data_IF_500000718917
#
_entry.id   IF_500000718917
#
_cell.length_a   1.000
_cell.length_b   1.000
_cell.length_c   1.000
_cell.angle_alpha   90.00
_cell.angle_beta   90.00
_cell.angle_gamma   90.00
#
_symmetry.space_group_name_H-M   'P 1'
#
loop_
_entity.id
_entity.type
_entity.pdbx_description
1 polymer ?
#
# COMPACT_ATOMS: atom_id res chain seq x y z
N UNK A 1 -11.07 8.75 1.89
CA UNK A 1 -9.80 8.89 2.22
C UNK A 1 -9.22 7.46 3.65
N UNK A 2 -8.02 7.14 2.81
CA UNK A 2 -6.89 6.39 4.10
C UNK A 2 -7.57 6.58 5.42
N UNK A 3 -8.07 5.97 6.43
CA UNK A 3 -7.87 6.64 7.43
C UNK A 3 -7.79 5.35 8.71
N UNK A 4 -6.74 4.82 9.18
CA UNK A 4 -6.69 4.07 10.22
C UNK A 4 -7.21 4.50 11.73
N UNK A 5 -8.71 5.28 11.38
CA UNK A 5 -9.37 5.26 12.65
C UNK A 5 -9.98 3.78 13.33
N UNK A 6 -10.08 3.45 14.41
CA UNK A 6 -10.36 2.65 15.36
C UNK A 6 -11.99 2.54 14.57
N UNK A 7 -12.67 3.63 14.97
CA UNK A 7 -14.36 3.82 14.22
C UNK A 7 -14.37 3.85 12.88
N UNK A 8 -13.72 3.37 11.91
CA UNK A 8 -14.07 3.26 10.64
C UNK A 8 -13.22 2.16 10.29
N UNK A 9 -12.05 1.80 9.94
CA UNK A 9 -11.71 0.82 9.11
C UNK A 9 -10.14 0.05 10.33
N UNK A 10 -9.78 0.69 11.30
CA UNK A 10 -8.72 0.03 12.50
C UNK A 10 -9.11 -0.93 12.57
N UNK A 11 -9.99 -1.64 12.99
CA UNK A 11 -10.71 -3.19 12.95
C UNK A 11 -11.19 -3.57 12.03
N UNK A 12 -10.78 -3.09 10.85
CA UNK A 12 -11.60 -3.93 9.67
C UNK A 12 -10.29 -4.85 8.70
N UNK A 13 -9.22 -4.62 9.60
CA UNK A 13 -8.29 -5.40 9.46
C UNK A 13 -7.19 -5.81 10.04
N UNK A 14 -7.70 -7.27 11.08
CA UNK A 14 -7.27 -7.03 12.34
C UNK A 14 -5.53 -7.41 12.76
N UNK A 15 -5.15 -7.75 11.49
CA UNK A 15 -3.12 -7.47 11.23
C UNK A 15 -3.00 -6.30 11.29
N UNK A 16 -3.92 -4.94 11.48
CA UNK A 16 -3.20 -3.44 11.72
C UNK A 16 -3.80 -3.04 12.71
N UNK A 17 -4.77 -3.63 13.71
CA UNK A 17 -5.05 -3.18 15.18
C UNK A 17 -4.04 -2.78 15.90
N UNK A 18 -2.74 -3.21 16.10
CA UNK A 18 -1.01 -2.95 16.60
C UNK A 18 -1.06 -0.96 16.20
N UNK A 19 -1.53 -0.65 15.01
CA UNK A 19 -1.30 0.46 14.39
C UNK A 19 -2.21 2.18 14.38
N UNK A 20 -2.48 2.44 15.88
CA UNK A 20 -3.77 2.83 15.98
C UNK A 20 -2.63 4.19 15.50
N UNK A 21 -3.48 5.52 15.01
CA UNK A 21 -3.49 6.58 14.68
C UNK A 21 -2.89 7.59 16.11
N UNK A 22 -2.08 8.24 16.40
CA UNK A 22 -1.81 9.01 17.46
C UNK A 22 -2.80 9.87 16.94
N UNK A 23 -4.13 9.98 17.55
CA UNK A 23 -5.54 11.31 17.53
C UNK A 23 -4.76 12.63 18.57
N UNK A 24 -4.03 12.69 19.51
CA UNK A 24 -4.07 13.75 19.87
C UNK A 24 -2.48 14.03 20.03
N UNK A 25 -1.85 14.13 19.05
CA UNK A 25 -0.13 14.47 19.37
C UNK A 25 0.26 16.11 19.91
N UNK A 26 -0.78 16.71 19.79
CA UNK A 26 -0.83 18.26 20.45
C UNK A 26 -1.64 18.02 21.22
N UNK A 27 -2.00 17.22 22.22
CA UNK A 27 -2.94 17.79 23.30
C UNK A 27 -4.43 17.96 23.16
N UNK A 28 -4.72 19.78 23.36
CA UNK A 28 -6.26 19.74 22.55
C UNK A 28 -6.74 19.69 21.57
N UNK A 29 -5.65 19.44 20.57
CA UNK A 29 -5.98 19.20 19.27
C UNK A 29 -6.23 17.96 18.31
N UNK A 30 -7.89 17.64 18.06
CA UNK A 30 -7.39 16.28 17.70
C UNK A 30 -7.60 15.80 16.39
N UNK A 31 -7.04 14.77 15.52
CA UNK A 31 -6.73 14.70 14.75
C UNK A 31 -7.63 13.41 14.18
N UNK A 32 -8.77 12.84 14.98
CA UNK A 32 -9.52 11.88 14.18
C UNK A 32 -10.48 12.04 13.46
N UNK A 33 -11.09 11.42 12.41
CA UNK A 33 -11.93 11.49 11.10
C UNK A 33 -13.00 12.51 11.59
N UNK A 34 -12.71 13.90 10.67
CA UNK A 34 -14.02 14.56 10.57
C UNK A 34 -13.67 15.86 11.87
N UNK A 35 -12.31 15.81 12.75
CA UNK A 35 -12.15 16.43 13.30
C UNK A 35 -11.47 17.97 13.12
N UNK A 36 -11.45 19.07 13.58
CA UNK A 36 -10.61 20.04 12.83
C UNK A 36 -9.21 20.17 12.89
N UNK A 37 -8.54 19.23 14.07
CA UNK A 37 -7.28 19.36 14.30
C UNK A 37 -6.43 20.86 14.30
N UNK A 38 -5.80 21.50 13.82
CA UNK A 38 -5.51 22.92 13.75
C UNK A 38 -6.06 23.65 13.24
N UNK A 39 -6.98 23.37 12.27
CA UNK A 39 -7.58 24.67 11.81
C UNK A 39 -8.17 25.29 12.69
N UNK A 40 -8.48 25.38 14.07
CA UNK A 40 -9.18 26.69 14.58
C UNK A 40 -7.95 27.53 15.15
N UNK A 41 -6.41 26.94 14.64
CA UNK A 41 -5.32 28.05 14.88
C UNK A 41 -5.43 29.09 13.44
N UNK A 42 -6.05 28.92 12.14
CA UNK A 42 -5.77 29.56 11.14
C UNK A 42 -6.65 31.33 11.36
N UNK A 43 -5.39 31.81 10.82
CA UNK A 43 -5.45 33.50 11.03
C UNK A 43 -4.93 33.91 12.75
N UNK A 44 -4.93 32.72 13.22
CA UNK A 44 -4.60 33.46 14.61
C UNK A 44 -3.04 33.77 14.73
N UNK A 45 -2.87 34.66 16.12
CA UNK A 45 -1.07 34.73 15.90
C UNK A 45 -0.25 33.88 16.00
N UNK A 46 -0.83 32.63 16.25
CA UNK A 46 -0.11 31.92 16.68
C UNK A 46 0.51 31.03 15.53
N UNK A 47 -0.40 31.21 14.40
CA UNK A 47 -0.07 30.74 13.06
C UNK A 47 1.07 31.71 12.29
N UNK A 48 1.29 32.82 12.63
CA UNK A 48 2.35 33.74 12.00
C UNK A 48 4.02 33.34 11.66
N UNK A 49 4.20 33.35 10.48
CA UNK A 49 5.60 32.70 10.19
C UNK A 49 5.91 31.70 9.90
N UNK A 50 4.82 30.47 10.47
CA UNK A 50 4.46 29.07 10.11
C UNK A 50 4.26 28.71 8.67
N UNK A 51 4.39 27.35 8.32
CA UNK A 51 3.44 26.68 7.20
C UNK A 51 2.35 26.99 7.49
N UNK A 52 1.79 26.93 8.68
CA UNK A 52 0.22 27.29 8.63
C UNK A 52 -0.16 28.67 8.46
N UNK A 53 0.69 30.15 8.00
CA UNK A 53 0.57 31.28 7.82
C UNK A 53 -0.42 31.19 6.48
N UNK A 54 -1.32 31.57 5.95
CA UNK A 54 -1.86 31.85 4.36
C UNK A 54 -1.04 33.16 4.43
N UNK A 55 -0.47 33.53 4.18
CA UNK A 55 0.54 34.44 4.10
C UNK A 55 1.87 33.92 3.09
N UNK A 56 1.98 33.00 3.80
CA UNK A 56 3.29 31.96 3.76
C UNK A 56 3.35 30.96 2.29
N UNK A 57 2.51 29.70 2.54
CA UNK A 57 1.61 28.77 2.02
C UNK A 57 0.41 28.53 1.36
N UNK A 58 -0.24 29.69 1.32
CA UNK A 58 -1.85 29.88 1.54
C UNK A 58 -2.86 29.07 2.39
N UNK A 59 -4.27 28.70 1.73
CA UNK A 59 -4.52 28.11 2.45
C UNK A 59 -4.53 26.46 2.52
N UNK A 60 -3.51 26.13 1.90
CA UNK A 60 -2.98 24.49 1.27
C UNK A 60 -3.47 23.31 2.38
N UNK A 61 -2.46 23.85 3.45
CA UNK A 61 -2.67 23.21 4.81
C UNK A 61 -3.53 23.54 6.39
N UNK A 62 -4.38 24.54 5.84
CA UNK A 62 -5.68 24.34 6.66
C UNK A 62 -6.84 25.14 5.95
N UNK A 63 -7.36 23.93 5.10
CA UNK A 63 -7.92 24.33 4.17
C UNK A 63 -9.99 23.99 4.43
N UNK A 64 -9.81 23.73 5.71
CA UNK A 64 -11.40 24.10 6.11
C UNK A 64 -11.25 22.72 7.48
N UNK A 65 -12.59 23.34 8.05
CA UNK A 65 -13.06 22.51 9.44
C UNK A 65 -13.13 20.99 8.89
N UNK A 66 -12.91 20.00 9.36
CA UNK A 66 -13.36 18.47 9.11
C UNK A 66 -12.27 18.39 8.73
N UNK A 67 -10.79 19.04 8.35
CA UNK A 67 -9.82 17.98 7.76
C UNK A 67 -8.60 18.19 8.60
N UNK A 68 -8.38 17.31 9.34
CA UNK A 68 -7.76 17.40 10.20
C UNK A 68 -6.29 17.04 10.23
N UNK A 69 -5.98 16.03 9.11
CA UNK A 69 -4.86 15.33 8.36
C UNK A 69 -4.16 16.21 6.73
N UNK A 70 -4.78 17.26 7.33
CA UNK A 70 -4.21 18.31 6.01
C UNK A 70 -3.02 18.99 6.86
N UNK A 71 -2.62 18.90 7.73
CA UNK A 71 -0.98 19.12 8.26
C UNK A 71 -0.10 18.15 8.38
N UNK A 72 -0.14 16.79 7.83
CA UNK A 72 0.37 16.29 8.35
C UNK A 72 0.54 15.12 7.06
N UNK A 73 -0.63 14.29 6.49
CA UNK A 73 -0.79 13.49 5.38
C UNK A 73 -0.50 14.40 4.17
N UNK A 74 -0.91 15.39 4.15
CA UNK A 74 -1.12 16.65 2.75
C UNK A 74 0.19 16.93 2.31
N UNK A 75 1.10 17.40 3.22
CA UNK A 75 2.48 17.81 3.09
C UNK A 75 4.12 16.44 2.45
N UNK A 76 3.61 15.55 3.37
CA UNK A 76 4.14 13.96 2.95
C UNK A 76 4.07 13.29 2.03
N UNK A 77 2.78 13.72 1.20
CA UNK A 77 2.50 12.83 -0.52
C UNK A 77 2.61 13.91 -1.70
N UNK A 78 1.64 15.43 -1.23
CA UNK A 78 1.56 16.05 -2.58
C UNK A 78 2.50 17.36 -2.29
N UNK A 79 3.10 17.61 -1.65
CA UNK A 79 4.04 18.82 -1.75
C UNK A 79 5.09 19.17 -0.90
N UNK A 80 5.72 17.57 -0.07
CA UNK A 80 6.90 17.84 0.52
C UNK A 80 6.86 18.22 1.75
N UNK A 81 7.85 18.30 2.63
CA UNK A 81 7.79 19.07 3.72
C UNK A 81 8.40 19.86 3.68
N UNK A 82 7.89 20.79 4.25
CA UNK A 82 8.98 22.15 3.94
C UNK A 82 10.02 22.57 5.58
N UNK A 83 11.00 23.14 5.41
CA UNK A 83 11.41 23.13 6.75
C UNK A 83 11.49 24.57 7.29
N UNK A 84 10.32 24.44 7.78
CA UNK A 84 9.91 25.98 8.83
C UNK A 84 8.71 25.52 9.51
N UNK A 85 8.31 26.10 10.70
CA UNK A 85 6.98 25.41 11.80
C UNK A 85 6.08 25.56 10.79
N UNK A 86 5.62 23.91 11.64
CA UNK A 86 5.77 23.16 12.72
C UNK A 86 6.62 21.85 12.23
N UNK A 87 7.40 21.62 10.92
CA UNK A 87 8.12 20.46 10.22
C UNK A 87 9.11 20.20 11.25
N UNK A 88 10.02 21.36 11.83
CA UNK A 88 11.23 21.60 12.31
C UNK A 88 11.67 20.24 13.91
N UNK A 89 12.04 19.59 14.15
CA UNK A 89 12.57 19.05 15.24
C UNK A 89 12.07 19.66 16.54
N UNK A 90 11.66 18.77 17.02
CA UNK A 90 10.98 19.73 18.40
C UNK A 90 12.02 19.81 19.65
N UNK A 91 13.19 19.52 19.24
CA UNK A 91 14.22 19.51 20.20
C UNK A 91 14.42 21.10 20.20
N UNK A 92 14.79 21.99 21.14
CA UNK A 92 14.79 23.44 21.17
C UNK A 92 13.68 24.09 21.27
N UNK A 93 12.40 23.59 21.07
CA UNK A 93 11.12 24.31 20.98
C UNK A 93 10.57 23.97 22.62
N UNK A 94 10.97 23.72 23.19
CA UNK A 94 9.95 23.98 24.39
C UNK A 94 9.01 22.76 24.89
N UNK A 95 8.12 22.01 23.89
CA UNK A 95 7.40 21.88 23.68
C UNK A 95 6.34 22.66 23.25
N UNK A 96 6.28 23.52 22.13
CA UNK A 96 5.92 24.38 21.26
C UNK A 96 5.67 24.10 20.22
N UNK A 97 5.02 22.91 19.21
CA UNK A 97 5.10 22.74 18.05
C UNK A 97 5.73 23.74 16.49
N UNK A 98 4.69 24.80 17.05
CA UNK A 98 4.94 26.26 16.22
C UNK A 98 6.00 26.83 16.39
N UNK A 99 6.99 26.99 17.44
CA UNK A 99 8.49 27.50 17.62
C UNK A 99 9.35 27.21 16.49
N UNK A 100 10.11 28.03 16.22
CA UNK A 100 11.39 27.16 15.53
C UNK A 100 12.23 26.43 16.10
N UNK A 101 12.49 25.73 15.31
CA UNK A 101 13.60 24.21 16.01
C UNK A 101 14.57 23.97 14.59
N UNK A 102 15.16 22.75 15.00
CA UNK A 102 16.15 22.40 13.96
C UNK A 102 15.25 21.57 13.20
N UNK A 103 15.74 22.19 11.50
CA UNK A 103 15.65 21.64 10.37
C UNK A 103 15.92 20.35 10.81
N UNK A 104 14.64 19.58 10.10
CA UNK A 104 13.90 17.56 10.21
C UNK A 104 14.15 17.01 8.89
N UNK A 105 13.58 17.88 8.21
CA UNK A 105 13.08 17.54 6.89
C UNK A 105 14.07 18.41 5.59
N UNK A 106 15.01 18.12 4.76
CA UNK A 106 15.23 18.91 3.54
C UNK A 106 14.38 18.40 2.40
N UNK A 107 13.24 19.23 2.53
CA UNK A 107 12.99 19.35 0.68
C UNK A 107 12.29 21.09 0.47
N UNK A 108 12.30 21.09 -1.13
CA UNK A 108 12.75 22.71 -1.26
C UNK A 108 11.78 22.99 -2.23
N UNK A 109 10.19 22.56 -2.36
CA UNK A 109 9.25 22.95 -3.11
C UNK A 109 8.44 24.31 -2.82
N UNK A 110 8.32 25.13 -3.68
CA UNK A 110 7.51 26.22 -3.40
C UNK A 110 6.18 26.30 -3.75
N UNK A 111 5.39 24.94 -3.15
CA UNK A 111 4.26 24.55 -3.22
C UNK A 111 3.89 24.01 -4.83
N UNK A 112 3.30 23.12 -4.93
CA UNK A 112 2.38 22.55 -6.37
C UNK A 112 3.44 21.62 -7.53
N UNK A 113 4.51 21.56 -6.66
CA UNK A 113 5.56 20.82 -8.10
C UNK A 113 6.00 19.05 -7.88
N UNK A 114 4.65 18.39 -8.43
CA UNK A 114 4.81 17.38 -9.27
C UNK A 114 5.51 15.88 -8.38
N UNK A 115 4.98 14.82 -8.88
CA UNK A 115 4.85 13.44 -7.81
C UNK A 115 5.79 12.71 -8.58
N UNK A 116 6.31 11.77 -7.83
CA UNK A 116 7.31 10.99 -7.40
C UNK A 116 8.71 11.09 -6.85
N UNK A 117 8.67 12.15 -5.97
CA UNK A 117 9.45 12.77 -4.69
C UNK A 117 10.74 13.51 -5.03
N UNK A 118 11.59 12.56 -6.26
CA UNK A 118 12.88 13.34 -6.07
C UNK A 118 13.85 13.91 -4.67
N UNK A 119 13.73 12.95 -4.06
CA UNK A 119 14.45 13.14 -2.74
C UNK A 119 16.53 12.99 -2.57
N UNK A 120 16.81 13.94 -3.84
CA UNK A 120 17.77 13.91 -4.19
C UNK A 120 19.11 14.80 -3.33
N UNK A 121 18.33 15.53 -2.93
CA UNK A 121 18.73 16.18 -1.48
C UNK A 121 19.42 15.82 -0.51
N UNK A 122 18.93 14.65 0.07
CA UNK A 122 19.48 13.84 0.97
C UNK A 122 20.70 12.39 0.31
N UNK A 123 21.82 12.13 1.17
CA UNK A 123 22.42 11.50 0.26
C UNK A 123 21.99 9.90 1.05
N UNK A 124 21.84 8.99 0.69
CA UNK A 124 21.24 7.63 0.61
C UNK A 124 22.60 6.75 2.27
N UNK A 125 22.18 6.07 3.12
CA UNK A 125 22.71 5.81 4.33
C UNK A 125 23.65 4.20 3.56
N UNK A 126 24.65 4.05 3.54
CA UNK A 126 24.92 2.81 3.01
C UNK A 126 24.78 1.60 4.04
N UNK A 127 24.41 0.32 3.71
CA UNK A 127 24.25 -0.80 4.46
C UNK A 127 25.43 -1.23 5.31
N UNK A 128 26.67 -0.65 4.54
CA UNK A 128 28.02 -1.34 5.44
C UNK A 128 28.28 -0.31 6.57
N UNK A 129 27.89 1.31 6.83
CA UNK A 129 27.80 1.79 7.49
C UNK A 129 27.61 1.22 8.96
N UNK A 130 28.29 2.00 9.91
CA UNK A 130 28.21 1.32 11.19
C UNK A 130 26.76 2.87 11.92
N UNK A 131 26.45 3.47 10.91
CA UNK A 131 25.18 4.89 11.06
C UNK A 131 24.02 4.12 10.33
N UNK A 132 24.42 2.85 9.54
CA UNK A 132 22.64 2.15 8.97
C UNK A 132 21.80 2.16 10.18
N UNK A 133 20.56 2.21 9.63
CA UNK A 133 19.81 1.16 10.85
C UNK A 133 17.69 0.77 10.08
N UNK A 134 17.73 0.05 10.45
CA UNK A 134 16.89 -0.58 10.15
C UNK A 134 15.00 0.01 10.56
N UNK A 135 15.39 0.95 11.20
CA UNK A 135 14.15 1.73 11.68
C UNK A 135 14.19 3.34 11.13
N UNK A 136 14.86 3.28 10.06
CA UNK A 136 14.64 4.50 9.00
C UNK A 136 14.66 6.14 9.86
N UNK A 137 13.81 6.73 9.40
CA UNK A 137 13.06 7.92 9.91
C UNK A 137 13.18 7.91 11.65
N UNK A 138 12.79 6.91 12.56
CA UNK A 138 12.88 7.22 13.91
C UNK A 138 14.21 6.67 14.73
N UNK A 139 15.38 5.94 13.97
CA UNK A 139 16.80 6.55 14.17
C UNK A 139 17.27 7.80 13.60
N UNK A 140 16.78 8.65 12.64
CA UNK A 140 17.29 9.68 12.43
C UNK A 140 16.70 10.38 12.97
N UNK A 141 15.52 10.40 13.90
CA UNK A 141 15.18 11.47 14.76
C UNK A 141 15.74 11.50 16.19
N UNK A 142 15.49 10.20 16.51
CA UNK A 142 16.59 9.88 18.04
C UNK A 142 17.78 10.31 17.68
N UNK A 143 19.08 10.50 16.87
CA UNK A 143 20.18 10.70 16.27
C UNK A 143 20.41 12.27 16.26
N UNK A 144 19.24 13.08 15.72
CA UNK A 144 19.23 13.94 15.63
C UNK A 144 18.67 15.13 17.03
N UNK A 145 18.43 14.84 18.17
CA UNK A 145 18.40 14.84 19.16
C UNK A 145 19.60 14.37 20.29
N UNK A 146 20.17 13.22 19.87
CA UNK A 146 20.57 12.78 21.22
C UNK A 146 22.69 12.84 20.35
N UNK A 147 23.19 12.70 19.14
CA UNK A 147 24.53 12.77 19.01
C UNK A 147 24.90 14.26 19.08
N UNK A 148 25.69 14.38 19.49
CA UNK A 148 25.88 16.33 19.88
C UNK A 148 26.37 16.46 18.39
N UNK A 149 26.95 16.02 17.39
CA UNK A 149 27.25 16.84 16.28
C UNK A 149 25.89 17.46 15.25
N UNK A 150 24.76 16.50 15.55
CA UNK A 150 23.23 17.08 15.12
C UNK A 150 22.37 17.96 16.57
N UNK A 151 23.04 17.43 17.42
CA UNK A 151 22.09 18.35 18.41
C UNK A 151 21.99 19.63 19.20
N UNK A 152 24.10 19.59 18.88
CA UNK A 152 24.16 20.77 19.34
C UNK A 152 24.60 21.87 17.96
N UNK A 153 23.59 21.61 17.11
CA UNK A 153 23.79 22.66 15.55
C UNK A 153 22.78 22.83 15.19
N UNK A 154 22.43 23.95 15.23
CA UNK A 154 21.27 24.89 14.15
C UNK A 154 21.41 24.35 12.41
N UNK A 155 22.43 24.44 12.30
CA UNK A 155 22.58 23.93 10.85
C UNK A 155 21.88 23.23 10.36
N UNK A 156 21.10 22.91 8.62
CA UNK A 156 21.29 22.16 7.65
C UNK A 156 22.29 21.04 7.66
N UNK A 157 21.80 19.67 8.00
CA UNK A 157 23.04 18.76 8.10
C UNK A 157 22.19 17.11 7.74
N UNK A 158 23.25 16.61 7.02
CA UNK A 158 22.55 14.77 6.02
C UNK A 158 22.66 13.80 8.05
N UNK A 159 21.09 13.55 8.59
CA UNK A 159 21.45 12.96 9.56
C UNK A 159 21.38 11.52 8.64
N UNK A 160 21.97 10.20 9.00
CA UNK A 160 21.53 9.04 9.06
C UNK A 160 20.12 8.69 8.72
N UNK A 161 20.25 7.95 7.62
CA UNK A 161 18.93 7.35 7.43
C UNK A 161 17.59 8.10 7.22
N UNK A 162 17.97 9.53 7.02
CA UNK A 162 16.77 10.65 6.69
C UNK A 162 16.20 9.96 5.29
N UNK A 163 16.91 9.46 4.19
CA UNK A 163 16.29 8.92 3.07
C UNK A 163 15.20 8.78 2.93
N UNK A 164 14.48 7.95 3.67
CA UNK A 164 13.34 7.32 3.48
C UNK A 164 12.09 7.82 3.56
N UNK A 165 11.78 8.69 2.86
CA UNK A 165 10.41 8.63 2.57
C UNK A 165 10.16 10.40 0.57
N UNK A 166 9.51 9.24 0.11
CA UNK A 166 9.25 7.73 -1.14
C UNK A 166 11.39 7.54 -1.81
N UNK A 167 12.21 8.37 -2.65
CA UNK A 167 12.85 7.81 -3.39
C UNK A 167 14.31 7.43 -2.43
N UNK A 168 14.74 6.10 -2.94
CA UNK A 168 16.13 5.36 -2.31
C UNK A 168 15.77 4.05 -2.19
N UNK A 169 14.64 3.93 -1.83
CA UNK A 169 14.38 2.63 -0.58
C UNK A 169 14.13 1.56 -1.51
N UNK A 170 14.91 0.05 -1.14
CA UNK A 170 15.80 -0.91 -1.67
C UNK A 170 14.72 -2.20 -1.63
N UNK A 171 14.75 -3.48 -2.44
CA UNK A 171 13.78 -4.34 -2.51
C UNK A 171 13.79 -5.15 -1.52
N UNK A 172 14.58 -5.26 -0.34
CA UNK A 172 15.02 -5.57 1.06
C UNK A 172 14.62 -4.88 2.42
N UNK A 173 14.21 -3.72 2.07
CA UNK A 173 13.64 -3.23 3.60
C UNK A 173 12.00 -3.16 3.19
N UNK A 174 11.40 -3.25 4.94
CA UNK A 174 10.28 -3.19 4.84
C UNK A 174 10.08 -2.01 4.96
N UNK A 175 9.46 -1.81 3.46
CA UNK A 175 8.46 -0.09 3.43
C UNK A 175 7.24 0.13 4.23
N UNK A 176 6.55 -0.86 4.04
CA UNK A 176 5.29 -1.02 4.89
C UNK A 176 5.25 -0.64 6.06
N UNK A 177 6.02 -1.72 6.61
CA UNK A 177 6.38 -1.33 8.40
C UNK A 177 6.92 0.43 9.00
N UNK A 178 7.17 0.89 8.18
CA UNK A 178 8.19 1.88 8.43
C UNK A 178 7.12 3.31 8.02
N UNK A 179 7.11 3.38 7.21
CA UNK A 179 5.55 4.03 6.96
C UNK A 179 4.25 4.26 7.78
N UNK A 180 3.91 2.61 7.98
CA UNK A 180 2.58 2.69 9.00
C UNK A 180 3.30 3.07 10.31
N UNK A 181 4.49 2.93 10.73
CA UNK A 181 4.64 3.14 12.15
C UNK A 181 4.67 5.01 12.28
N UNK A 182 5.33 5.53 11.14
CA UNK A 182 5.16 6.83 11.02
C UNK A 182 4.13 7.58 10.48
N UNK A 183 3.49 6.70 10.17
CA UNK A 183 1.76 7.52 10.07
C UNK A 183 1.21 7.41 11.10
N UNK A 184 1.47 5.89 11.95
CA UNK A 184 0.71 5.94 13.65
C UNK A 184 1.33 6.84 14.32
N UNK A 185 2.52 7.46 14.41
CA UNK A 185 2.77 8.76 15.20
C UNK A 185 4.03 8.12 15.95
N UNK A 186 5.11 7.03 15.54
CA UNK A 186 6.26 6.63 16.18
C UNK A 186 7.34 8.05 16.47
N UNK A 187 7.28 8.57 15.49
CA UNK A 187 8.31 9.90 14.76
C UNK A 187 7.84 10.88 15.99
N UNK A 188 6.81 11.07 16.14
CA UNK A 188 6.17 12.18 16.93
C UNK A 188 6.64 12.22 18.45
N UNK A 189 6.49 10.55 19.24
CA UNK A 189 7.12 10.50 20.04
C UNK A 189 8.10 10.26 20.50
N UNK A 190 9.27 10.26 19.75
CA UNK A 190 10.47 9.97 19.37
C UNK A 190 11.05 11.48 19.16
N UNK A 191 10.58 12.55 18.96
CA UNK A 191 10.30 13.67 19.58
C UNK A 191 10.09 14.58 20.54
N UNK A 192 9.44 13.59 21.54
CA UNK A 192 8.97 14.18 22.88
C UNK A 192 7.13 14.64 22.42
N UNK A 193 6.92 14.46 21.11
CA UNK A 193 5.43 14.49 21.67
C UNK A 193 4.52 13.69 21.68
N UNK A 194 4.33 13.21 23.02
CA UNK A 194 3.38 11.96 22.96
C UNK A 194 2.96 11.15 22.98
N UNK A 195 2.52 9.95 22.71
CA UNK A 195 1.30 8.92 22.28
C UNK A 195 0.15 9.31 23.14
N UNK A 196 -1.11 10.01 22.33
CA UNK A 196 -2.11 9.70 23.09
C UNK A 196 -2.92 9.38 23.71
N UNK A 197 -2.24 7.79 24.78
CA UNK A 197 -2.59 7.57 26.02
C UNK A 197 -1.47 7.76 26.68
N UNK A 198 -0.55 9.00 26.64
CA UNK A 198 0.33 9.04 27.62
C UNK A 198 -0.39 10.74 28.65
N UNK A 199 -0.54 10.19 29.95
CA UNK A 199 -0.86 11.56 30.26
C UNK A 199 0.16 12.09 31.72
N UNK A 200 0.66 13.16 31.21
CA UNK A 200 1.84 13.38 32.22
C UNK A 200 1.62 13.82 33.85
N UNK A 201 2.50 13.39 34.70
CA UNK A 201 1.88 12.77 36.01
C UNK A 201 0.68 11.58 36.28
N UNK A 202 0.25 11.39 35.27
CA UNK A 202 -0.64 10.26 35.88
C UNK A 202 0.02 8.71 34.83
N UNK A 203 0.29 8.79 34.05
CA UNK A 203 0.93 7.27 33.49
C UNK A 203 2.25 7.61 33.89
N UNK A 204 2.88 6.71 34.76
CA UNK A 204 3.93 5.76 34.94
C UNK A 204 5.04 5.75 34.09
N UNK A 205 5.13 5.77 32.47
CA UNK A 205 5.96 5.91 31.33
C UNK A 205 5.49 6.71 30.03
N UNK A 206 6.37 7.63 29.70
CA UNK A 206 5.97 8.19 28.14
C UNK A 206 6.35 6.72 27.31
N UNK A 207 6.39 5.87 27.43
CA UNK A 207 6.51 4.16 26.88
C UNK A 207 5.30 3.78 27.02
N UNK A 208 4.34 3.78 26.77
CA UNK A 208 2.95 3.49 26.94
C UNK A 208 2.68 2.16 26.14
N UNK A 209 1.55 0.92 26.54
CA UNK A 209 1.51 -0.04 25.90
C UNK A 209 1.31 0.29 24.14
N UNK A 210 0.14 0.83 23.58
CA UNK A 210 0.25 1.64 22.66
C UNK A 210 1.48 2.31 21.96
N UNK A 211 2.29 2.74 21.90
CA UNK A 211 3.81 3.08 21.35
C UNK A 211 4.27 1.98 21.41
N UNK A 212 4.33 0.87 22.23
CA UNK A 212 5.15 -0.51 22.47
C UNK A 212 4.53 -1.55 21.21
N UNK A 213 2.80 -1.33 21.25
CA UNK A 213 2.68 -1.80 19.45
C UNK A 213 2.81 -1.44 19.02
N UNK A 214 2.84 -0.16 18.39
CA UNK A 214 3.54 -0.02 16.86
C UNK A 214 4.49 0.25 16.85
N UNK A 215 5.93 0.04 17.77
CA UNK A 215 7.11 0.09 17.82
C UNK A 215 7.59 -1.50 17.20
N UNK A 216 6.44 -2.74 18.53
CA UNK A 216 6.64 -4.10 17.97
C UNK A 216 6.23 -4.39 16.93
N UNK A 217 5.52 -3.52 15.84
CA UNK A 217 4.20 -4.25 14.64
C UNK A 217 5.36 -4.57 13.74
N UNK A 218 4.72 -6.18 12.85
CA UNK A 218 5.77 -6.33 11.61
C UNK A 218 5.05 -6.39 10.62
N UNK A 219 4.81 -6.51 9.12
CA UNK A 219 4.31 -7.13 8.38
C UNK A 219 4.18 -8.07 7.48
N UNK A 220 4.92 -8.79 8.19
CA UNK A 220 5.38 -10.19 7.41
C UNK A 220 6.35 -10.03 6.40
N UNK A 221 6.92 -9.12 5.28
CA UNK A 221 7.46 -9.15 4.17
C UNK A 221 9.08 -8.88 4.85
N UNK A 222 9.12 -9.20 5.86
CA UNK A 222 10.84 -9.17 6.55
C UNK A 222 11.38 -10.63 6.16
N UNK A 223 10.19 -11.23 5.43
CA UNK A 223 10.55 -13.06 5.31
C UNK A 223 10.04 -13.36 4.04
N UNK A 224 11.01 -14.04 3.17
CA UNK A 224 9.64 -14.55 1.98
C UNK A 224 9.26 -15.78 2.47
N UNK A 225 8.27 -16.05 1.69
CA UNK A 225 7.64 -17.51 2.14
C UNK A 225 8.20 -18.79 1.38
N UNK A 226 9.05 -18.51 0.49
CA UNK A 226 9.39 -19.48 -0.35
C UNK A 226 10.89 -19.09 -0.57
N UNK A 227 11.88 -19.91 -0.71
CA UNK A 227 13.20 -19.12 -0.94
C UNK A 227 13.31 -18.99 -2.23
N UNK A 228 14.21 -17.78 -2.67
CA UNK A 228 15.07 -17.91 -3.92
C UNK A 228 15.28 -19.29 -4.57
N UNK A 229 14.84 -18.81 -6.03
CA UNK A 229 15.83 -20.37 -6.86
C UNK A 229 17.31 -19.55 -7.10
N UNK A 230 18.23 -20.80 -7.40
CA UNK A 230 19.55 -20.67 -7.70
C UNK A 230 19.47 -20.11 -9.22
N UNK A 231 18.61 -20.06 -10.27
CA UNK A 231 18.38 -19.94 -11.40
C UNK A 231 17.27 -19.76 -11.71
N UNK A 232 17.47 -18.97 -13.16
CA UNK A 232 15.95 -18.02 -13.19
C UNK A 232 15.16 -18.79 -13.75
N UNK A 233 13.79 -18.28 -13.20
CA UNK A 233 13.24 -17.32 -12.49
C UNK A 233 13.56 -17.38 -11.23
N UNK A 234 14.68 -16.38 -11.08
CA UNK A 234 15.16 -16.42 -9.45
C UNK A 234 13.72 -15.97 -8.30
N UNK A 235 12.39 -15.62 -9.03
CA UNK A 235 11.70 -15.62 -7.63
C UNK A 235 10.82 -17.23 -7.49
N UNK A 236 10.48 -17.43 -6.50
CA UNK A 236 9.54 -18.76 -6.25
C UNK A 236 7.72 -18.56 -7.51
N UNK A 237 7.40 -19.21 -7.88
CA UNK A 237 6.38 -19.38 -8.61
C UNK A 237 5.56 -18.36 -7.02
N UNK A 238 4.73 -17.81 -7.97
CA UNK A 238 3.27 -17.00 -7.09
C UNK A 238 2.78 -18.41 -6.61
N UNK A 239 2.08 -18.55 -5.37
CA UNK A 239 1.13 -19.64 -4.48
C UNK A 239 -0.55 -19.55 -4.90
N UNK A 240 -1.02 -19.89 -4.92
CA UNK A 240 -2.44 -20.09 -5.37
C UNK A 240 -2.93 -19.90 -3.63
N UNK A 241 -3.39 -18.80 -3.73
CA UNK A 241 -4.44 -18.20 -2.56
C UNK A 241 -5.20 -19.04 -1.82
N UNK A 242 -5.28 -20.23 -2.48
CA UNK A 242 -6.59 -21.40 -1.73
C UNK A 242 -5.61 -22.33 -0.65
N UNK A 243 -4.07 -22.24 -0.28
CA UNK A 243 -3.51 -23.22 0.32
C UNK A 243 -3.94 -22.70 1.85
N UNK A 244 -3.47 -23.03 2.75
CA UNK A 244 -3.52 -22.89 3.99
C UNK A 244 -3.09 -21.57 4.51
N UNK A 245 -2.16 -20.87 3.92
CA UNK A 245 -2.19 -19.29 3.59
C UNK A 245 -3.21 -18.31 3.87
N UNK A 246 -4.32 -19.17 2.69
CA UNK A 246 -5.21 -18.09 2.09
C UNK A 246 -6.16 -17.92 3.17
N UNK A 247 -6.30 -17.97 4.77
CA UNK A 247 -7.39 -17.59 5.63
C UNK A 247 -8.47 -19.12 5.61
N UNK A 248 -9.14 -18.83 6.53
CA UNK A 248 -9.90 -20.08 6.86
C UNK A 248 -11.40 -19.68 6.15
N UNK A 249 -11.89 -20.03 5.46
CA UNK A 249 -13.11 -19.82 5.11
C UNK A 249 -14.08 -19.69 6.18
N UNK A 250 -14.18 -18.54 6.75
CA UNK A 250 -15.39 -18.05 7.87
C UNK A 250 -16.85 -18.11 7.42
N UNK A 251 -17.26 -19.33 7.25
CA UNK A 251 -18.37 -19.19 6.67
C UNK A 251 -19.42 -18.83 8.09
N UNK A 252 -19.53 -17.46 8.35
CA UNK A 252 -20.16 -17.09 9.18
C UNK A 252 -21.84 -17.16 8.62
N UNK A 253 -22.52 -17.26 7.95
CA UNK A 253 -23.87 -16.85 7.31
C UNK A 253 -24.72 -17.77 8.21
N UNK A 254 -25.34 -16.67 9.06
CA UNK A 254 -26.57 -16.84 9.61
C UNK A 254 -27.86 -16.27 8.39
N UNK A 255 -28.65 -17.29 8.52
CA UNK A 255 -29.77 -17.38 7.62
C UNK A 255 -30.33 -16.26 7.64
N UNK A 256 -30.65 -15.87 9.10
CA UNK A 256 -31.47 -15.19 10.02
C UNK A 256 -31.32 -13.32 9.94
N UNK A 257 -30.17 -13.27 9.39
CA UNK A 257 -29.41 -11.89 9.39
C UNK A 257 -29.63 -11.23 7.91
N UNK A 258 -31.09 -10.29 7.97
CA UNK A 258 -31.71 -9.54 6.34
C UNK A 258 -30.72 -8.38 5.93
N UNK A 259 -29.24 -7.97 7.23
CA UNK A 259 -28.89 -6.81 6.86
C UNK A 259 -26.99 -7.31 6.28
N UNK A 260 -27.13 -8.76 6.22
CA UNK A 260 -25.70 -9.10 5.42
C UNK A 260 -25.60 -8.81 3.72
N UNK A 261 -25.44 -7.82 3.87
CA UNK A 261 -25.53 -7.33 2.11
C UNK A 261 -24.20 -6.77 2.33
N UNK A 262 -22.92 -6.52 3.39
CA UNK A 262 -22.19 -5.36 3.81
C UNK A 262 -21.30 -5.40 2.55
N UNK A 263 -21.12 -5.97 1.25
CA UNK A 263 -20.12 -6.52 0.73
C UNK A 263 -20.15 -6.40 -1.17
N UNK A 264 -21.61 -6.42 -1.04
CA UNK A 264 -22.47 -6.49 -2.92
C UNK A 264 -22.41 -7.19 -3.37
N UNK A 265 -21.81 -8.60 -3.14
CA UNK A 265 -22.12 -9.62 -3.78
C UNK A 265 -23.14 -10.58 -3.56
N UNK A 266 -24.36 -9.76 -4.34
CA UNK A 266 -25.50 -10.37 -4.24
C UNK A 266 -25.62 -11.74 -5.26
N UNK A 267 -25.99 -13.24 -4.55
CA UNK A 267 -25.74 -14.29 -5.90
C UNK A 267 -27.24 -14.41 -6.30
N UNK A 268 -28.02 -13.53 -6.15
CA UNK A 268 -29.26 -13.43 -7.20
C UNK A 268 -28.67 -13.91 -8.58
N UNK A 269 -29.53 -15.07 -8.59
CA UNK A 269 -28.96 -16.18 -9.76
C UNK A 269 -28.46 -15.77 -10.90
N UNK A 270 -26.85 -15.76 -11.20
CA UNK A 270 -26.50 -15.10 -12.29
C UNK A 270 -26.55 -16.01 -13.39
N UNK A 271 -27.90 -15.91 -14.44
CA UNK A 271 -27.96 -16.88 -15.61
C UNK A 271 -26.73 -16.67 -16.29
N UNK A 272 -25.89 -17.51 -16.16
CA UNK A 272 -24.74 -17.34 -16.95
C UNK A 272 -25.39 -17.20 -18.25
N UNK A 273 -24.73 -15.96 -19.41
CA UNK A 273 -25.32 -15.79 -20.88
C UNK A 273 -24.18 -16.52 -21.60
N UNK A 274 -23.22 -17.76 -21.53
CA UNK A 274 -21.98 -17.42 -21.27
C UNK A 274 -21.68 -19.32 -21.86
N UNK A 275 -19.82 -19.54 -21.82
CA UNK A 275 -19.92 -20.72 -21.93
C UNK A 275 -19.96 -21.13 -20.97
N UNK A 276 -20.54 -23.09 -20.93
CA UNK A 276 -20.57 -23.85 -19.39
C UNK A 276 -19.13 -24.33 -19.34
N UNK A 277 -18.67 -24.79 -20.31
CA UNK A 277 -17.13 -25.42 -20.90
C UNK A 277 -16.39 -25.39 -21.90
N UNK A 278 -14.86 -25.91 -21.12
CA UNK A 278 -13.94 -25.86 -22.58
C UNK A 278 -12.79 -26.70 -22.12
N UNK A 279 -12.82 -27.71 -23.10
CA UNK A 279 -12.21 -29.35 -22.47
C UNK A 279 -11.15 -29.57 -23.88
N UNK A 280 -10.27 -30.13 -23.57
CA UNK A 280 -9.78 -31.12 -24.92
C UNK A 280 -9.48 -32.38 -24.74
N UNK A 281 -9.31 -33.03 -25.78
CA UNK A 281 -9.10 -34.30 -26.35
C UNK A 281 -8.52 -34.82 -27.04
N UNK A 282 -7.48 -35.64 -26.63
CA UNK A 282 -6.58 -36.08 -25.88
C UNK A 282 -5.88 -35.24 -25.59
N UNK A 283 -5.21 -34.54 -24.09
CA UNK A 283 -4.49 -33.58 -23.72
C UNK A 283 -3.47 -34.49 -22.43
N UNK A 284 -2.29 -34.84 -22.44
CA UNK A 284 -1.23 -34.08 -23.98
C UNK A 284 -1.56 -35.08 -25.50
N UNK A 285 -1.49 -34.47 -26.30
CA UNK A 285 -1.46 -35.07 -27.55
C UNK A 285 -0.28 -35.15 -28.43
N UNK A 286 0.11 -35.58 -29.77
CA UNK A 286 1.26 -35.75 -30.38
C UNK A 286 0.98 -34.73 -31.87
N UNK A 287 -0.07 -35.28 -32.63
CA UNK A 287 -0.18 -34.79 -33.72
C UNK A 287 -1.71 -33.55 -33.88
N UNK A 288 -2.77 -33.97 -33.41
CA UNK A 288 -3.92 -33.43 -32.82
C UNK A 288 -4.46 -33.11 -32.00
N UNK A 289 -5.61 -32.68 -31.56
CA UNK A 289 -6.10 -32.52 -30.61
C UNK A 289 -7.81 -31.79 -30.54
N UNK A 290 -9.25 -32.52 -30.66
CA UNK A 290 -10.05 -31.79 -30.47
C UNK A 290 -10.70 -31.05 -29.05
N UNK A 291 -11.08 -29.89 -29.49
CA UNK A 291 -11.56 -29.09 -28.57
C UNK A 291 -12.55 -28.64 -28.45
N UNK A 292 -13.48 -29.35 -27.56
CA UNK A 292 -14.80 -29.21 -27.44
C UNK A 292 -15.66 -28.15 -26.49
N UNK A 293 -16.12 -27.32 -26.76
CA UNK A 293 -16.95 -26.60 -26.05
C UNK A 293 -18.20 -26.22 -26.00
N UNK A 294 -19.25 -25.89 -24.42
CA UNK A 294 -20.54 -25.74 -24.69
C UNK A 294 -21.07 -23.79 -24.32
N UNK A 295 -22.00 -23.61 -25.20
CA UNK A 295 -22.61 -22.31 -25.43
C UNK A 295 -24.47 -23.02 -24.77
N UNK A 296 -24.39 -22.18 -23.69
CA UNK A 296 -25.94 -22.40 -23.50
C UNK A 296 -26.70 -21.66 -24.67
N UNK A 297 -26.61 -20.75 -25.07
CA UNK A 297 -27.65 -19.58 -25.97
C UNK A 297 -27.03 -19.59 -27.21
N UNK A 298 -27.25 -18.96 -28.24
CA UNK A 298 -26.63 -18.10 -29.54
C UNK A 298 -25.53 -17.27 -29.65
N UNK A 299 -24.46 -17.21 -29.64
CA UNK A 299 -23.20 -16.51 -29.51
C UNK A 299 -22.62 -16.47 -30.54
N UNK A 300 -21.77 -15.01 -30.99
CA UNK A 300 -20.51 -15.04 -32.10
C UNK A 300 -19.59 -15.17 -30.97
N UNK A 301 -18.55 -16.64 -31.58
CA UNK A 301 -17.29 -17.33 -30.74
C UNK A 301 -16.62 -16.84 -31.62
N UNK A 302 -15.31 -16.92 -31.19
CA UNK A 302 -13.70 -16.74 -31.61
C UNK A 302 -13.21 -17.68 -30.86
N UNK A 303 -12.78 -18.74 -31.70
CA UNK A 303 -11.69 -19.93 -30.80
C UNK A 303 -10.67 -19.71 -31.77
N UNK A 304 -9.58 -19.37 -31.08
CA UNK A 304 -8.15 -19.04 -31.56
C UNK A 304 -7.10 -19.40 -30.68
N UNK A 305 -6.04 -20.28 -31.17
CA UNK A 305 -4.78 -20.89 -30.66
C UNK A 305 -3.67 -20.13 -30.43
N UNK A 306 -3.26 -20.13 -29.68
CA UNK A 306 -1.52 -19.26 -29.70
C UNK A 306 -0.61 -19.79 -28.71
N UNK A 307 0.73 -19.57 -29.23
CA UNK A 307 1.83 -20.24 -27.76
C UNK A 307 2.27 -19.94 -26.87
N UNK A 308 3.26 -19.76 -26.73
CA UNK A 308 4.08 -19.20 -24.93
C UNK A 308 4.02 -17.75 -25.08
N UNK A 309 4.22 -16.60 -26.29
CA UNK A 309 4.71 -15.73 -26.51
C UNK A 309 3.70 -15.00 -27.17
N UNK A 310 2.33 -15.65 -26.85
CA UNK A 310 0.63 -14.62 -27.38
C UNK A 310 0.87 -14.61 -29.13
N UNK A 311 1.72 -15.11 -29.55
CA UNK A 311 1.40 -15.02 -31.20
C UNK A 311 0.30 -15.98 -31.81
N UNK A 312 -0.59 -15.43 -32.93
CA UNK A 312 -2.00 -16.64 -33.27
C UNK A 312 -1.16 -17.15 -34.19
N UNK A 313 -1.72 -18.71 -33.81
CA UNK A 313 -1.24 -19.93 -34.48
C UNK A 313 -2.27 -20.31 -35.38
N UNK A 314 -3.73 -20.41 -35.18
CA UNK A 314 -4.76 -20.97 -36.15
C UNK A 314 -6.29 -20.02 -35.42
N UNK A 315 -6.90 -19.97 -35.91
CA UNK A 315 -8.67 -19.79 -35.02
C UNK A 315 -9.02 -20.80 -36.01
N UNK A 316 -9.51 -21.58 -35.32
CA UNK A 316 -10.48 -22.36 -35.24
C UNK A 316 -12.40 -22.59 -35.59
N UNK A 317 -12.61 -21.39 -35.12
CA UNK A 317 -14.17 -21.06 -35.35
C UNK A 317 -13.90 -19.42 -35.16
N UNK A 318 -15.26 -18.77 -35.91
CA UNK A 318 -15.14 -17.83 -35.78
C UNK A 318 -16.68 -17.18 -36.57
N UNK A 319 -17.02 -16.25 -35.73
CA UNK A 319 -18.70 -16.23 -35.57
C UNK A 319 -19.66 -16.73 -35.18
N UNK A 320 -21.06 -16.17 -35.10
CA UNK A 320 -22.18 -17.03 -34.71
C UNK A 320 -22.73 -18.64 -34.71
N UNK A 321 -22.79 -18.78 -33.63
CA UNK A 321 -22.72 -20.25 -32.80
C UNK A 321 -24.19 -20.68 -32.13
N UNK A 322 -25.30 -21.69 -32.92
CA UNK A 322 -25.91 -21.71 -31.91
C UNK A 322 -26.12 -22.55 -30.36
N UNK A 323 -26.85 -22.22 -29.55
CA UNK A 323 -26.86 -22.96 -28.47
C UNK A 323 -26.41 -24.57 -28.40
N UNK A 324 -25.67 -25.28 -27.79
CA UNK A 324 -25.32 -26.78 -27.77
C UNK A 324 -23.71 -26.90 -27.49
N UNK A 325 -22.92 -27.77 -28.11
CA UNK A 325 -22.06 -28.73 -27.81
C UNK A 325 -21.42 -28.69 -29.18
N UNK A 326 -20.09 -27.97 -29.08
CA UNK A 326 -19.13 -27.94 -30.53
C UNK A 326 -17.87 -28.19 -30.59
N UNK A 327 -17.60 -28.84 -31.45
CA UNK A 327 -16.13 -29.34 -31.68
C UNK A 327 -15.61 -28.61 -32.70
N UNK A 328 -13.93 -28.85 -32.39
CA UNK A 328 -13.07 -27.84 -33.33
C UNK A 328 -11.66 -28.90 -33.27
N UNK A 329 -11.04 -29.34 -34.61
CA UNK A 329 -9.74 -29.81 -34.60
C UNK A 329 -8.87 -29.34 -34.92
N UNK A 330 -7.81 -29.19 -33.73
CA UNK A 330 -6.48 -28.54 -33.79
C UNK A 330 -4.97 -29.49 -34.58
N UNK A 331 -4.87 -29.22 -35.58
CA UNK A 331 -3.64 -29.94 -36.01
C UNK A 331 -2.44 -29.17 -35.79
N UNK A 332 -1.28 -29.79 -34.94
CA UNK A 332 -0.07 -29.38 -34.56
C UNK A 332 0.65 -30.04 -35.22
N UNK A 333 0.85 -30.81 -36.07
CA UNK A 333 2.24 -31.79 -36.37
C UNK A 333 2.83 -30.83 -37.41
N UNK A 334 3.35 -29.93 -37.54
CA UNK A 334 4.29 -28.82 -37.79
C UNK A 334 4.87 -27.78 -36.71
N UNK A 335 4.14 -28.34 -35.87
CA UNK A 335 5.22 -27.36 -34.19
C UNK A 335 5.75 -27.98 -33.66
N UNK A 336 6.61 -27.59 -32.41
CA UNK A 336 7.70 -27.91 -31.83
C UNK A 336 6.37 -28.52 -30.71
N UNK A 337 6.82 -29.86 -29.78
CA UNK A 337 6.53 -30.07 -28.50
C UNK A 337 6.56 -29.07 -27.38
N UNK A 338 5.48 -28.66 -26.57
CA UNK A 338 5.40 -27.55 -25.49
C UNK A 338 4.14 -27.26 -25.24
N UNK A 339 3.94 -26.32 -24.25
CA UNK A 339 2.78 -25.66 -24.03
C UNK A 339 1.85 -24.82 -25.13
N UNK A 340 0.73 -24.75 -25.84
CA UNK A 340 -0.02 -23.58 -25.81
C UNK A 340 -1.46 -23.31 -25.23
N UNK A 341 -2.01 -22.49 -25.64
CA UNK A 341 -3.14 -21.98 -25.09
C UNK A 341 -4.34 -21.78 -26.64
N UNK A 342 -5.53 -22.51 -26.19
CA UNK A 342 -6.36 -21.83 -26.58
C UNK A 342 -7.66 -20.97 -25.96
N UNK A 343 -8.04 -20.34 -26.56
CA UNK A 343 -8.81 -18.98 -25.90
C UNK A 343 -10.07 -19.45 -26.86
N UNK A 344 -11.10 -19.42 -26.60
CA UNK A 344 -12.74 -19.48 -26.46
C UNK A 344 -13.02 -17.96 -25.99
N UNK A 345 -13.69 -17.01 -26.81
CA UNK A 345 -14.33 -15.65 -26.65
C UNK A 345 -15.50 -15.59 -27.18
N UNK A 346 -16.84 -15.35 -26.03
CA UNK A 346 -18.19 -15.69 -26.61
C UNK A 346 -19.01 -14.54 -26.05
N UNK A 347 -19.18 -13.28 -27.05
CA UNK A 347 -19.22 -12.23 -26.44
C UNK A 347 -18.75 -11.27 -25.17
N UNK A 348 -19.22 -11.15 -24.16
CA UNK A 348 -18.46 -10.74 -22.60
C UNK A 348 -17.64 -11.91 -22.21
N UNK A 349 -17.79 -13.23 -22.40
CA UNK A 349 -16.97 -14.47 -21.77
C UNK A 349 -16.12 -15.11 -22.71
N UNK A 350 -14.93 -15.11 -21.45
CA UNK A 350 -13.57 -15.58 -22.24
C UNK A 350 -13.43 -16.47 -21.65
N UNK A 351 -12.80 -18.01 -22.53
CA UNK A 351 -12.29 -18.80 -21.59
C UNK A 351 -10.58 -19.31 -22.28
N UNK A 352 -9.92 -19.68 -20.86
CA UNK A 352 -8.34 -20.36 -21.67
C UNK A 352 -8.43 -21.59 -21.26
N UNK A 353 -7.81 -22.18 -22.56
CA UNK A 353 -7.28 -23.49 -22.09
C UNK A 353 -5.45 -23.92 -22.47
N UNK A 354 -5.40 -24.62 -22.03
CA UNK A 354 -3.56 -25.60 -22.05
C UNK A 354 -3.92 -26.87 -22.63
N UNK A 355 -3.18 -26.61 -23.57
CA UNK A 355 -3.08 -27.52 -24.63
C UNK A 355 -2.01 -27.89 -24.44
N UNK A 356 -1.17 -29.29 -24.19
CA UNK A 356 -0.07 -30.10 -23.91
C UNK A 356 0.31 -30.91 -24.74
N UNK A 357 1.48 -30.31 -26.15
CA UNK A 357 1.78 -30.95 -27.11
C UNK A 357 3.29 -32.06 -26.69
N UNK A 358 3.29 -32.93 -26.86
CA UNK A 358 4.62 -33.93 -26.69
C UNK A 358 5.40 -34.22 -28.19
#
# INVERSE_FOLDING_TARGET
GLYMDDDLFGAAVPALSPLRIQRKSLGMFDFGNGKDGLYPLKGTAAVAGTALDDAIFGTLLLPGPGKPRSVDLWPAFHTGVPNVPPYQLATGKNGNPLAAGKPFVNNFLPNGGDMLRLNMAVPPTPRNSSKFSTLGLIDAAVRGLTEAPYANSTKIEFIPNMDGFPNGRRLEDDVTRIELQAVSGVVLAAIGLWYDDYMPGQSNSPVTQQLINVLTYETGVSANDVPFRPRFPYLALPHAGDGACGGTLVNDFKPDNPDASLIGLDRGSVSSTGIVQLINFPNPFTASTTIRYQLDQEAEVNLSVFDQQGKLLATLANGTQSAGIHEASFNSAQLPAGLYFARLASGKDMQVLKLFKQ
#
